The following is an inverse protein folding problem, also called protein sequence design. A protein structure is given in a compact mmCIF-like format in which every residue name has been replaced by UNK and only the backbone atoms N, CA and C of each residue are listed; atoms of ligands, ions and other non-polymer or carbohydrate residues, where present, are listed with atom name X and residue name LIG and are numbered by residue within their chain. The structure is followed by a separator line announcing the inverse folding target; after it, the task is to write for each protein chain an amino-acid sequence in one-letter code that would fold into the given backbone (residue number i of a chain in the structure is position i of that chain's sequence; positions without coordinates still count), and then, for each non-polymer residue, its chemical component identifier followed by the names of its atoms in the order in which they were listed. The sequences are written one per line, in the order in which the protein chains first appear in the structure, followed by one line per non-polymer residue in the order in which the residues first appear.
data_IF_569200931118
#
_entry.id   IF_569200931118
#
_cell.length_a   1.000
_cell.length_b   1.000
_cell.length_c   1.000
_cell.angle_alpha   90.00
_cell.angle_beta   90.00
_cell.angle_gamma   90.00
#
_symmetry.space_group_name_H-M   'P 1'
#
loop_
_entity.id
_entity.type
_entity.pdbx_description
1 polymer ?
#
# COMPACT_ATOMS: atom_id res chain seq x y z
N UNK A 1 -12.77 -27.93 -12.61
CA UNK A 1 -11.85 -27.37 -12.52
C UNK A 1 -12.37 -26.48 -10.97
N UNK A 2 -11.71 -26.82 -9.91
CA UNK A 2 -11.63 -25.65 -9.29
C UNK A 2 -10.82 -24.13 -9.20
N UNK A 3 -11.22 -23.31 -10.28
CA UNK A 3 -10.36 -22.17 -10.59
C UNK A 3 -10.09 -21.28 -9.30
N UNK A 4 -9.43 -21.67 -8.50
CA UNK A 4 -8.65 -21.13 -7.74
C UNK A 4 -8.59 -19.39 -7.64
N UNK A 5 -9.98 -18.22 -6.77
CA UNK A 5 -10.13 -17.17 -6.95
C UNK A 5 -8.94 -16.93 -7.02
N UNK A 6 -8.06 -15.59 -7.37
CA UNK A 6 -7.02 -15.03 -7.35
C UNK A 6 -6.86 -13.73 -5.89
N UNK A 7 -6.61 -14.14 -5.22
CA UNK A 7 -6.74 -13.50 -3.74
C UNK A 7 -5.90 -12.18 -3.91
N UNK A 8 -5.67 -11.66 -4.60
CA UNK A 8 -4.47 -10.56 -5.06
C UNK A 8 -2.94 -10.46 -4.02
N UNK A 9 -2.59 -11.77 -3.65
CA UNK A 9 -1.27 -12.20 -2.70
C UNK A 9 -0.39 -11.97 -3.88
N UNK A 10 0.31 -10.80 -4.08
CA UNK A 10 1.18 -10.29 -4.90
C UNK A 10 1.78 -9.33 -3.71
N UNK A 11 3.11 -9.22 -4.51
CA UNK A 11 4.28 -8.57 -3.63
C UNK A 11 3.75 -6.56 -3.49
N UNK A 12 3.55 -6.95 -5.00
CA UNK A 12 3.32 -4.89 -5.22
C UNK A 12 1.66 -4.77 -4.22
N UNK A 13 0.83 -5.44 -4.30
CA UNK A 13 -0.64 -5.32 -3.68
C UNK A 13 -0.07 -4.99 -2.15
N UNK A 14 0.58 -5.97 -1.79
CA UNK A 14 0.86 -6.18 0.00
C UNK A 14 1.71 -4.85 0.37
N UNK A 15 2.62 -4.58 -0.17
CA UNK A 15 3.45 -3.86 -0.11
C UNK A 15 2.74 -2.61 0.10
N UNK A 16 1.95 -2.08 -0.91
CA UNK A 16 1.00 -0.63 -1.03
C UNK A 16 -0.03 -1.00 0.32
N UNK A 17 -0.42 -2.17 0.47
CA UNK A 17 -1.69 -1.93 1.57
C UNK A 17 -0.89 -2.04 3.15
N UNK A 18 0.38 -2.91 3.20
CA UNK A 18 1.02 -2.49 4.82
C UNK A 18 1.39 -1.15 5.04
N UNK A 19 2.10 -0.41 3.48
CA UNK A 19 2.36 1.18 3.91
C UNK A 19 1.00 2.19 4.08
N UNK A 20 -0.02 1.71 3.49
CA UNK A 20 -1.42 2.82 3.27
C UNK A 20 -1.78 2.55 4.90
N UNK A 21 -1.78 1.03 5.74
CA UNK A 21 -1.87 0.79 6.76
C UNK A 21 -1.27 1.84 8.12
N UNK A 22 -0.11 1.23 7.63
CA UNK A 22 0.72 1.93 8.74
C UNK A 22 0.62 3.69 8.80
N UNK A 23 0.83 4.10 7.57
CA UNK A 23 0.28 5.77 7.30
C UNK A 23 -0.67 5.90 7.82
N UNK A 24 -1.48 5.50 7.72
CA UNK A 24 -3.23 5.75 7.64
C UNK A 24 -3.49 6.09 9.27
N UNK A 25 -2.69 4.68 9.77
CA UNK A 25 -3.06 4.31 11.30
C UNK A 25 -1.66 5.67 12.11
N UNK A 26 -0.80 5.75 11.77
CA UNK A 26 0.28 7.06 11.89
C UNK A 26 -0.63 8.75 12.13
N UNK A 27 -1.52 8.55 10.90
CA UNK A 27 -1.70 10.00 10.83
C UNK A 27 -2.99 9.97 11.62
N UNK A 28 -4.20 8.36 12.18
CA UNK A 28 -5.10 8.57 12.75
C UNK A 28 -4.82 9.18 14.56
N UNK A 29 -3.32 8.19 14.42
CA UNK A 29 -3.27 8.93 15.94
C UNK A 29 -2.52 10.18 16.25
N UNK A 30 -2.19 10.82 15.30
CA UNK A 30 -1.21 12.24 15.10
C UNK A 30 -3.08 13.08 15.49
N UNK A 31 -3.90 12.63 14.60
CA UNK A 31 -5.47 13.52 14.91
C UNK A 31 -5.65 13.79 16.65
N UNK A 32 -5.43 12.38 17.44
CA UNK A 32 -5.75 12.39 18.48
C UNK A 32 -5.26 12.84 19.43
N UNK A 33 -3.34 13.08 18.95
CA UNK A 33 -2.75 13.66 19.78
C UNK A 33 -2.28 15.33 19.25
N UNK A 34 -3.43 15.85 18.49
CA UNK A 34 -2.96 17.30 17.64
C UNK A 34 -1.88 17.75 17.60
N UNK A 35 -1.05 17.06 16.97
CA UNK A 35 0.07 16.76 16.67
C UNK A 35 0.27 16.88 15.15
N UNK A 36 0.24 18.16 14.22
CA UNK A 36 0.67 18.36 12.69
C UNK A 36 1.50 17.72 12.28
N UNK A 37 2.69 17.45 12.96
CA UNK A 37 4.11 16.93 12.33
C UNK A 37 3.95 15.59 12.30
N UNK A 38 3.14 14.88 13.52
CA UNK A 38 2.76 12.91 13.43
C UNK A 38 1.84 13.24 12.26
N UNK A 39 0.85 14.12 11.97
CA UNK A 39 0.37 13.86 10.63
C UNK A 39 0.83 13.60 9.40
N UNK A 40 1.39 15.19 9.14
CA UNK A 40 2.56 14.85 8.33
C UNK A 40 3.34 13.46 7.55
N UNK A 41 3.96 13.34 9.34
CA UNK A 41 4.74 11.84 8.93
C UNK A 41 4.30 10.96 8.00
N UNK A 42 2.90 9.90 9.20
CA UNK A 42 1.66 9.38 8.19
C UNK A 42 1.57 9.74 7.11
N UNK A 43 1.48 10.80 6.46
CA UNK A 43 0.81 11.02 4.91
C UNK A 43 2.22 10.68 3.91
N UNK A 44 3.47 10.92 4.48
CA UNK A 44 4.66 10.66 3.78
C UNK A 44 5.00 9.55 3.64
N UNK A 45 4.49 8.35 4.89
CA UNK A 45 4.61 6.67 4.54
C UNK A 45 3.74 6.68 3.54
N UNK A 46 2.01 7.06 3.56
CA UNK A 46 1.71 6.91 2.69
C UNK A 46 2.00 6.73 1.09
N UNK A 47 2.62 8.38 0.59
CA UNK A 47 2.97 8.39 -0.39
C UNK A 47 4.29 7.83 -0.85
N UNK A 48 4.95 7.35 0.24
CA UNK A 48 6.31 6.14 -0.13
C UNK A 48 5.69 4.76 -0.51
N UNK A 49 4.57 4.64 0.07
CA UNK A 49 3.41 3.13 -0.12
C UNK A 49 2.95 3.41 -1.46
N UNK A 50 2.76 4.05 -1.95
CA UNK A 50 2.02 4.42 -3.34
C UNK A 50 3.79 4.49 -4.52
N UNK A 51 4.41 5.58 -4.42
CA UNK A 51 5.58 5.29 -5.70
C UNK A 51 6.53 3.59 -5.18
N UNK A 52 6.39 3.27 -4.26
CA UNK A 52 6.96 1.60 -4.27
C UNK A 52 5.48 0.69 -4.97
N UNK A 53 4.41 1.03 -4.70
CA UNK A 53 4.02 0.12 -5.11
C UNK A 53 3.76 0.42 -7.10
N UNK A 54 3.78 1.95 -6.94
CA UNK A 54 4.19 1.70 -8.76
C UNK A 54 5.65 1.42 -9.26
N UNK A 55 6.68 1.11 -8.25
CA UNK A 55 8.23 1.06 -8.86
C UNK A 55 7.60 -0.93 -9.19
N UNK A 56 6.99 -1.43 -8.02
CA UNK A 56 7.09 -2.66 -8.24
C UNK A 56 5.72 -3.07 -9.54
N UNK A 57 5.45 -2.40 -9.50
CA UNK A 57 3.91 -2.57 -10.80
C UNK A 57 5.17 -2.42 -12.01
N UNK A 58 5.98 -1.60 -12.15
CA UNK A 58 6.63 -1.13 -13.42
C UNK A 58 7.34 -2.56 -13.48
N UNK A 59 7.63 -2.73 -12.46
CA UNK A 59 8.92 -4.10 -12.14
C UNK A 59 8.38 -5.58 -12.59
N UNK A 60 7.05 -5.39 -12.88
CA UNK A 60 6.09 -6.98 -13.06
C UNK A 60 5.81 -7.76 -11.86
N UNK A 61 6.17 -7.15 -11.10
CA UNK A 61 5.61 -7.84 -9.43
C UNK A 61 3.84 -7.13 -8.74
N UNK A 62 2.87 -7.01 -10.08
CA UNK A 62 2.05 -7.22 -9.82
C UNK A 62 1.31 -8.12 -10.39
N UNK A 63 0.12 -8.36 -10.10
CA UNK A 63 -0.89 -9.44 -11.05
C UNK A 63 -0.36 -9.54 -12.52
N UNK A 64 -0.24 -10.58 -13.15
CA UNK A 64 -0.21 -11.29 -14.61
C UNK A 64 -1.60 -11.14 -14.97
N UNK A 65 -2.00 -9.55 -15.59
CA UNK A 65 -3.44 -9.95 -16.29
C UNK A 65 -3.21 -10.51 -17.52
N UNK A 66 -3.54 -12.20 -17.31
CA UNK A 66 -3.50 -13.29 -17.91
C UNK A 66 -4.35 -12.50 -19.94
N UNK A 67 -3.19 -12.57 -20.43
CA UNK A 67 -4.04 -12.17 -21.34
C UNK A 67 -4.91 -13.32 -22.23
N UNK A 68 -6.11 -12.92 -22.31
CA UNK A 68 -7.00 -13.80 -23.08
C UNK A 68 -7.27 -12.94 -24.77
#
# INVERSE_FOLDING_TARGET
MSQGVDHGNTPAAWTLTILALIGSTISGVALIAASPVLFWVGLAVVAVGCIAGQAMRMAGMGTATARR
#
